data_IF_353768671712
#
_entry.id   IF_353768671712
#
_cell.length_a   1.000
_cell.length_b   1.000
_cell.length_c   1.000
_cell.angle_alpha   90.00
_cell.angle_beta   90.00
_cell.angle_gamma   90.00
#
_symmetry.space_group_name_H-M   'P 1'
#
loop_
_entity.id
_entity.type
_entity.pdbx_description
1 polymer ?
#
# COMPACT_ATOMS: atom_id res chain seq x y z
N UNK A 1 -10.61 16.73 -6.06
CA UNK A 1 -9.08 16.83 -5.37
C UNK A 1 -8.66 15.14 -5.31
N UNK A 2 -7.34 14.62 -6.04
CA UNK A 2 -6.78 13.40 -5.84
C UNK A 2 -6.25 13.75 -4.59
N UNK A 3 -6.77 13.19 -3.32
CA UNK A 3 -5.61 12.73 -2.17
C UNK A 3 -5.38 11.17 -2.06
N UNK A 4 -4.60 10.80 -2.66
CA UNK A 4 -3.77 9.61 -2.37
C UNK A 4 -3.76 9.21 -0.78
N UNK A 5 -3.84 8.68 -0.21
CA UNK A 5 -3.53 8.17 1.43
C UNK A 5 -1.90 6.84 1.02
N UNK A 6 -0.47 7.53 1.35
CA UNK A 6 0.22 6.71 0.76
C UNK A 6 0.27 5.37 2.53
N UNK A 7 -0.83 4.19 2.00
CA UNK A 7 -0.57 3.19 2.80
C UNK A 7 0.47 2.45 3.65
N UNK A 8 1.81 2.95 2.73
CA UNK A 8 2.86 2.49 3.39
C UNK A 8 3.53 3.34 4.53
N UNK A 9 2.40 3.02 5.82
CA UNK A 9 3.60 3.40 7.20
C UNK A 9 3.93 2.21 7.76
N UNK A 10 5.38 2.25 7.76
CA UNK A 10 6.20 1.09 7.90
C UNK A 10 6.23 1.35 9.62
N UNK A 11 6.13 0.38 10.61
CA UNK A 11 6.70 0.41 11.76
C UNK A 11 7.61 1.29 12.25
N UNK A 12 7.72 2.38 12.72
CA UNK A 12 8.84 3.01 13.51
C UNK A 12 10.06 2.38 13.76
N UNK A 13 11.33 2.56 13.02
CA UNK A 13 12.77 1.49 13.29
C UNK A 13 13.20 2.78 14.07
N UNK A 14 12.94 3.75 14.49
CA UNK A 14 14.06 4.68 15.15
C UNK A 14 14.81 3.93 16.84
N UNK A 15 14.87 3.10 16.90
CA UNK A 15 14.89 1.84 17.98
C UNK A 15 16.35 0.97 17.18
N UNK A 16 16.06 0.94 15.92
CA UNK A 16 17.55 -0.02 15.41
C UNK A 16 18.35 0.51 14.56
N UNK A 17 19.93 0.04 14.81
CA UNK A 17 20.34 0.62 13.67
C UNK A 17 20.64 1.11 12.54
N UNK A 18 21.07 1.70 11.42
CA UNK A 18 21.02 1.45 9.79
C UNK A 18 21.55 0.01 9.44
N UNK A 19 22.54 -0.46 10.20
CA UNK A 19 22.44 -1.66 8.95
C UNK A 19 21.22 -2.31 9.39
N UNK A 20 20.33 -2.56 11.00
CA UNK A 20 19.73 -3.45 10.69
C UNK A 20 18.30 -2.67 10.38
N UNK A 21 18.23 -1.75 10.10
CA UNK A 21 17.27 -1.39 9.59
C UNK A 21 16.72 -1.67 7.60
N UNK A 22 17.82 -1.61 7.09
CA UNK A 22 18.62 -2.05 5.78
C UNK A 22 18.49 -3.89 5.26
N UNK A 23 18.00 -4.13 6.46
CA UNK A 23 17.44 -6.00 6.91
C UNK A 23 16.02 -5.72 6.34
N UNK A 24 15.20 -5.53 6.78
CA UNK A 24 13.97 -5.03 7.39
C UNK A 24 13.04 -5.84 5.64
N UNK A 25 12.32 -7.06 6.36
CA UNK A 25 11.83 -7.60 4.82
C UNK A 25 9.99 -6.53 5.06
N UNK A 26 10.32 -5.65 4.04
CA UNK A 26 9.26 -4.50 3.78
C UNK A 26 7.24 -5.41 3.35
N UNK A 27 7.81 -6.14 2.68
CA UNK A 27 6.85 -6.67 2.10
C UNK A 27 6.10 -7.87 3.16
N UNK A 28 6.73 -7.86 4.35
CA UNK A 28 6.01 -8.68 5.49
C UNK A 28 4.76 -7.40 6.24
N UNK A 29 3.98 -8.26 6.79
CA UNK A 29 2.64 -7.87 7.00
C UNK A 29 3.04 -6.92 8.36
N UNK A 30 3.85 -7.51 9.24
CA UNK A 30 4.75 -6.70 10.27
C UNK A 30 5.33 -6.01 9.93
N UNK A 31 6.14 -5.19 9.05
CA UNK A 31 6.83 -4.00 8.65
C UNK A 31 5.87 -3.23 8.50
N UNK A 32 4.62 -2.77 8.17
CA UNK A 32 3.69 -1.96 8.01
C UNK A 32 3.08 -2.07 9.47
N UNK A 33 2.43 -0.58 9.99
CA UNK A 33 1.95 0.05 11.24
C UNK A 33 0.55 0.19 11.10
N UNK A 34 -0.53 -1.64 10.88
CA UNK A 34 -1.61 -0.99 10.47
C UNK A 34 -2.32 -1.05 11.86
N UNK A 35 -1.58 -0.79 13.16
CA UNK A 35 -2.38 -0.34 14.61
C UNK A 35 -2.14 1.15 13.62
N UNK A 36 -1.67 2.07 13.39
CA UNK A 36 -1.51 3.21 13.43
C UNK A 36 -2.43 3.45 12.04
N UNK A 37 -2.20 2.96 11.33
CA UNK A 37 -3.50 3.15 9.61
C UNK A 37 -5.26 2.76 10.45
N UNK A 38 -5.33 1.66 11.27
CA UNK A 38 -6.46 1.15 11.56
C UNK A 38 -6.90 2.45 12.79
N UNK A 39 -6.16 3.29 13.47
CA UNK A 39 -6.36 4.26 14.41
C UNK A 39 -6.70 5.98 13.28
N UNK A 40 -5.96 5.89 12.57
CA UNK A 40 -5.91 7.31 11.62
C UNK A 40 -7.77 7.02 11.02
N UNK A 41 -7.85 5.87 10.47
CA UNK A 41 -8.58 5.72 9.70
C UNK A 41 -10.01 5.40 10.50
N UNK A 42 -10.28 4.98 11.76
CA UNK A 42 -11.11 5.24 12.80
C UNK A 42 -11.65 6.72 13.09
N UNK A 43 -10.73 7.91 13.48
CA UNK A 43 -10.29 9.06 13.55
C UNK A 43 -11.11 10.11 12.31
N UNK A 44 -10.67 9.50 10.88
CA UNK A 44 -11.04 10.15 9.79
C UNK A 44 -12.70 9.54 9.41
N UNK A 45 -13.32 8.16 9.94
CA UNK A 45 -14.40 8.41 9.66
C UNK A 45 -15.39 8.56 10.98
N UNK A 46 -14.71 9.37 12.21
CA UNK A 46 -15.58 9.97 13.48
C UNK A 46 -15.26 11.44 12.87
N UNK A 47 -14.71 12.07 11.69
CA UNK A 47 -15.11 13.27 11.51
C UNK A 47 -13.46 13.72 12.00
N UNK A 48 -12.24 13.44 12.64
CA UNK A 48 -11.33 14.16 13.00
C UNK A 48 -10.13 14.14 12.06
N UNK A 49 -9.35 15.33 12.11
CA UNK A 49 -8.06 15.80 11.12
C UNK A 49 -6.89 14.47 12.38
N UNK A 50 -6.29 13.63 10.98
CA UNK A 50 -4.86 13.09 11.57
C UNK A 50 -3.71 13.80 11.16
N UNK A 51 -2.70 13.19 11.21
CA UNK A 51 -1.38 13.27 11.18
C UNK A 51 -0.55 12.60 10.32
N UNK A 52 -0.62 12.58 9.71
CA UNK A 52 -0.05 11.40 8.53
C UNK A 52 1.73 10.84 8.95
N UNK A 53 2.25 10.24 9.79
CA UNK A 53 3.67 10.27 9.32
C UNK A 53 4.16 10.11 8.01
N UNK A 54 5.93 11.07 7.48
CA UNK A 54 6.79 10.91 6.56
C UNK A 54 7.59 10.10 6.80
N UNK A 55 7.99 8.98 6.13
CA UNK A 55 8.85 7.87 6.12
C UNK A 55 9.98 8.32 4.83
N UNK A 56 11.51 8.43 5.66
CA UNK A 56 12.52 8.92 5.19
C UNK A 56 12.70 7.27 4.60
N UNK A 57 12.99 7.10 2.92
CA UNK A 57 13.75 5.97 2.26
C UNK A 57 14.79 5.90 2.50
N UNK A 58 15.75 7.22 2.54
CA UNK A 58 16.77 7.27 2.95
C UNK A 58 17.55 6.70 3.89
N UNK A 59 16.94 6.99 5.04
CA UNK A 59 17.23 6.56 6.76
C UNK A 59 16.38 5.54 7.57
N UNK A 60 15.62 5.08 6.12
CA UNK A 60 14.74 3.79 6.89
C UNK A 60 13.93 4.05 7.42
N UNK A 61 13.57 5.06 7.87
CA UNK A 61 12.52 4.69 9.59
C UNK A 61 11.53 6.31 9.09
N UNK A 62 10.71 6.36 9.86
CA UNK A 62 9.69 7.13 10.48
C UNK A 62 10.44 8.89 10.71
N UNK A 63 10.13 10.01 9.90
CA UNK A 63 10.58 11.01 10.17
C UNK A 63 9.66 11.83 11.33
N UNK A 64 10.31 12.83 11.70
CA UNK A 64 9.27 13.48 12.69
C UNK A 64 7.97 14.52 12.31
N UNK A 65 8.50 14.52 11.01
CA UNK A 65 7.23 15.75 9.94
C UNK A 65 6.43 15.15 9.66
N UNK A 66 5.20 15.19 9.76
CA UNK A 66 3.80 14.74 9.56
C UNK A 66 3.04 15.44 8.55
N UNK A 67 2.14 15.39 8.55
CA UNK A 67 1.43 16.06 7.18
C UNK A 67 -0.38 16.02 7.64
N UNK A 68 -1.12 16.81 8.09
CA UNK A 68 -1.99 16.93 8.30
C UNK A 68 -2.89 16.50 7.27
N UNK A 69 -3.94 15.83 8.00
CA UNK A 69 -5.03 15.06 7.10
C UNK A 69 -6.21 15.39 7.35
N UNK A 70 -6.91 15.67 6.77
CA UNK A 70 -8.97 16.36 7.24
C UNK A 70 -9.58 15.21 6.68
N UNK A 71 -10.57 15.02 7.16
CA UNK A 71 -11.70 13.98 6.52
C UNK A 71 -12.39 14.18 5.51
N UNK A 72 -12.70 13.20 4.78
CA UNK A 72 -12.99 13.23 3.05
C UNK A 72 -14.21 12.38 3.01
N UNK A 73 -15.34 12.69 2.54
CA UNK A 73 -16.12 12.15 1.77
C UNK A 73 -15.83 10.71 1.17
N UNK A 74 -14.64 10.45 0.48
CA UNK A 74 -13.95 9.48 -0.01
C UNK A 74 -12.43 9.37 0.29
N UNK A 75 -11.97 8.25 0.92
CA UNK A 75 -10.46 8.24 0.78
C UNK A 75 -10.16 6.77 0.17
N UNK A 76 -9.07 6.93 -0.96
CA UNK A 76 -8.36 5.50 -1.06
C UNK A 76 -6.80 5.59 -0.86
N UNK A 77 -7.43 4.02 -0.03
CA UNK A 77 -6.20 3.56 -0.03
C UNK A 77 -5.32 2.55 -0.72
N UNK A 78 -4.68 2.71 -0.67
CA UNK A 78 -3.28 1.61 -2.01
C UNK A 78 -2.12 1.25 -1.03
N UNK A 79 -2.10 -0.22 -1.57
CA UNK A 79 -0.79 -0.95 -0.55
C UNK A 79 -1.53 -2.38 -0.91
N UNK A 80 -0.15 -3.11 -0.96
CA UNK A 80 0.01 -4.42 -1.35
C UNK A 80 -0.61 -5.57 -0.11
N UNK A 81 -0.93 -4.93 0.94
CA UNK A 81 -0.66 -5.74 2.66
C UNK A 81 -2.30 -5.33 3.35
N UNK A 82 -3.10 -4.43 2.82
CA UNK A 82 -3.88 -3.68 3.10
C UNK A 82 -5.34 -5.13 3.75
N UNK A 83 -5.85 -6.13 2.59
CA UNK A 83 -7.04 -7.08 3.04
C UNK A 83 -5.90 -7.47 3.57
N UNK A 84 -4.59 -8.08 4.10
CA UNK A 84 -4.44 -8.89 5.16
C UNK A 84 -4.91 -9.27 6.58
N UNK A 85 -5.16 -7.87 7.07
CA UNK A 85 -5.61 -7.51 8.69
C UNK A 85 -7.41 -7.30 8.59
N UNK A 86 -8.01 -8.23 9.03
CA UNK A 86 -9.04 -7.63 9.35
C UNK A 86 -9.85 -6.64 9.89
N UNK A 87 -9.49 -5.82 10.52
CA UNK A 87 -9.77 -4.78 11.15
C UNK A 87 -9.95 -3.37 10.20
N UNK A 88 -9.04 -3.46 9.15
CA UNK A 88 -8.89 -2.58 7.87
C UNK A 88 -10.30 -2.88 6.88
N UNK A 89 -9.86 -4.21 6.78
CA UNK A 89 -11.41 -4.50 5.97
C UNK A 89 -12.48 -4.21 6.71
N UNK A 90 -12.56 -4.06 7.55
CA UNK A 90 -13.99 -3.80 8.26
C UNK A 90 -14.26 -2.52 8.34
N UNK A 91 -12.98 -1.45 8.27
CA UNK A 91 -13.05 0.06 7.98
C UNK A 91 -13.58 0.24 6.55
N UNK A 92 -13.17 -0.86 5.45
CA UNK A 92 -13.50 -0.45 3.87
C UNK A 92 -15.19 -0.74 3.57
N UNK A 93 -14.96 0.24 2.93
CA UNK A 93 -16.85 0.29 2.12
C UNK A 93 -16.91 -0.46 1.11
N UNK A 94 -15.31 -0.65 0.35
CA UNK A 94 -15.19 -1.21 -1.02
C UNK A 94 -13.46 -1.62 -1.04
N UNK A 95 -13.45 -2.51 -1.78
CA UNK A 95 -12.04 -3.43 -1.52
C UNK A 95 -11.75 -3.75 -2.89
N UNK A 96 -10.65 -3.84 -3.21
CA UNK A 96 -10.10 -4.03 -4.41
C UNK A 96 -8.85 -4.35 -5.03
N UNK A 97 -8.81 -6.22 -5.68
CA UNK A 97 -7.49 -6.56 -5.83
C UNK A 97 -7.34 -6.14 -7.11
N UNK A 98 -5.70 -5.86 -7.48
CA UNK A 98 -5.38 -5.73 -8.96
C UNK A 98 -4.38 -6.88 -9.24
N UNK A 99 -5.31 -7.62 -10.07
CA UNK A 99 -5.00 -8.89 -10.52
C UNK A 99 -3.96 -8.87 -11.65
N UNK A 100 -2.74 -9.38 -11.53
CA UNK A 100 -1.36 -8.90 -12.86
C UNK A 100 -0.86 -10.26 -12.64
N UNK A 101 -0.42 -11.19 -13.53
CA UNK A 101 0.46 -11.96 -13.90
C UNK A 101 1.87 -11.57 -13.02
N UNK A 102 2.90 -12.51 -12.75
CA UNK A 102 3.54 -12.35 -11.77
C UNK A 102 5.01 -11.99 -12.35
N UNK A 103 4.45 -12.23 -13.78
CA UNK A 103 5.90 -12.22 -14.78
C UNK A 103 6.10 -11.16 -15.22
N UNK A 104 4.53 -10.49 -15.35
CA UNK A 104 4.47 -8.68 -15.99
C UNK A 104 4.51 -7.86 -14.80
N UNK A 105 4.47 -8.08 -13.71
CA UNK A 105 4.61 -7.65 -12.38
C UNK A 105 6.01 -7.49 -12.43
N UNK A 106 6.96 -8.29 -12.07
CA UNK A 106 8.73 -8.14 -12.28
C UNK A 106 8.81 -8.01 -13.25
N UNK A 107 8.34 -7.93 -14.99
CA UNK A 107 9.35 -7.15 -15.68
C UNK A 107 9.08 -5.65 -15.52
N UNK A 108 7.82 -4.58 -15.01
CA UNK A 108 7.14 -3.59 -14.86
C UNK A 108 8.40 -3.25 -13.48
N UNK A 109 8.65 -4.22 -12.61
CA UNK A 109 9.37 -3.76 -11.20
C UNK A 109 10.67 -3.69 -11.82
N UNK A 110 11.22 -4.56 -12.77
CA UNK A 110 12.73 -3.88 -13.23
C UNK A 110 12.99 -3.11 -13.98
N UNK A 111 12.32 -2.53 -14.76
CA UNK A 111 12.24 -1.04 -15.45
C UNK A 111 12.06 -0.21 -14.64
N UNK A 112 11.34 -0.26 -14.02
CA UNK A 112 10.95 0.81 -12.82
C UNK A 112 11.96 0.99 -11.72
N UNK A 113 12.53 -0.02 -11.15
CA UNK A 113 13.34 0.03 -10.11
C UNK A 113 15.12 0.38 -10.43
N UNK A 114 15.50 -0.02 -12.08
CA UNK A 114 16.18 0.17 -12.89
C UNK A 114 16.23 1.73 -13.38
N UNK A 115 15.31 2.03 -13.75
CA UNK A 115 15.57 3.28 -14.71
C UNK A 115 15.17 4.84 -13.13
N UNK A 116 14.59 4.43 -12.20
CA UNK A 116 14.11 5.55 -11.64
C UNK A 116 14.44 5.42 -10.42
N UNK A 117 15.14 4.27 -10.00
CA UNK A 117 15.66 3.91 -8.46
C UNK A 117 16.72 3.49 -8.76
N UNK A 118 17.67 3.68 -9.63
CA UNK A 118 19.01 3.24 -9.75
C UNK A 118 19.74 2.31 -9.11
N UNK A 119 18.54 0.51 -9.58
CA UNK A 119 19.10 -0.19 -8.48
C UNK A 119 19.50 -0.78 -10.15
N UNK A 120 20.52 -2.10 -9.74
CA UNK A 120 20.84 -3.07 -10.69
C UNK A 120 19.70 -3.97 -11.05
N UNK A 121 19.89 -4.78 -12.13
CA UNK A 121 18.98 -5.79 -12.43
C UNK A 121 19.06 -6.84 -11.79
N UNK A 122 20.42 -7.50 -11.24
CA UNK A 122 20.67 -8.52 -10.43
C UNK A 122 20.43 -8.20 -8.64
N UNK A 123 20.78 -7.40 -8.11
CA UNK A 123 19.90 -6.88 -7.12
C UNK A 123 18.56 -7.11 -6.61
N UNK A 124 17.20 -6.20 -8.01
CA UNK A 124 16.11 -6.00 -8.26
C UNK A 124 15.92 -7.74 -7.93
N UNK A 125 16.34 -8.51 -8.97
CA UNK A 125 16.30 -10.42 -8.74
C UNK A 125 16.61 -10.94 -7.96
N UNK A 126 17.63 -10.88 -6.78
CA UNK A 126 17.80 -11.13 -5.76
C UNK A 126 16.63 -11.04 -4.72
N UNK A 127 16.67 -9.29 -4.33
CA UNK A 127 15.37 -9.24 -3.80
C UNK A 127 13.81 -9.80 -4.06
N UNK A 128 13.33 -9.77 -5.25
CA UNK A 128 12.52 -10.64 -5.87
C UNK A 128 12.14 -11.76 -5.22
N UNK A 129 13.07 -12.60 -5.40
CA UNK A 129 13.27 -14.50 -5.17
C UNK A 129 13.51 -14.51 -3.95
N UNK A 130 14.59 -13.74 -2.96
CA UNK A 130 14.20 -13.03 -1.43
C UNK A 130 13.41 -13.16 -0.60
N UNK A 131 12.71 -12.11 -1.26
CA UNK A 131 11.64 -11.16 -0.27
C UNK A 131 10.29 -11.21 -1.00
N UNK A 132 10.45 -10.78 -2.05
CA UNK A 132 8.94 -10.04 -2.70
C UNK A 132 8.21 -11.45 -2.72
N UNK A 133 8.36 -12.33 -4.11
CA UNK A 133 7.71 -13.43 -4.20
C UNK A 133 7.48 -14.65 -3.22
N UNK A 134 8.15 -14.65 -2.43
CA UNK A 134 7.68 -15.36 -0.68
C UNK A 134 6.35 -14.78 -0.28
N UNK A 135 6.64 -13.10 0.11
CA UNK A 135 5.34 -12.32 0.78
C UNK A 135 4.49 -12.67 0.10
N UNK A 136 4.64 -12.58 -1.24
CA UNK A 136 3.30 -12.41 -2.34
C UNK A 136 2.55 -13.49 -2.04
N UNK A 137 3.21 -14.74 -2.12
CA UNK A 137 2.55 -15.96 -1.98
C UNK A 137 2.12 -16.49 -0.58
N UNK A 138 2.60 -16.03 0.00
CA UNK A 138 2.22 -16.04 1.56
C UNK A 138 1.52 -15.22 2.17
N UNK A 139 1.21 -14.26 1.79
CA UNK A 139 0.74 -13.27 2.35
C UNK A 139 -0.67 -12.47 1.06
N UNK A 140 -0.03 -11.98 0.18
CA UNK A 140 -0.45 -10.92 -0.53
C UNK A 140 -1.88 -11.68 -1.31
N UNK A 141 -1.47 -12.62 -2.17
CA UNK A 141 -2.15 -13.84 -3.11
C UNK A 141 -3.52 -14.12 -1.96
N UNK A 142 -3.37 -14.39 -1.12
CA UNK A 142 -4.51 -15.39 -0.32
C UNK A 142 -5.20 -14.28 0.41
N UNK A 143 -5.04 -12.95 0.35
CA UNK A 143 -5.57 -11.71 0.48
C UNK A 143 -6.68 -11.56 -0.54
N UNK A 144 -6.27 -11.89 -1.69
CA UNK A 144 -7.41 -11.75 -2.77
C UNK A 144 -9.10 -12.21 -2.68
N UNK A 145 -9.11 -13.37 -1.71
CA UNK A 145 -10.17 -13.60 -1.21
C UNK A 145 -11.13 -12.92 -0.74
N UNK A 146 -10.38 -11.98 0.00
CA UNK A 146 -11.37 -10.79 0.67
C UNK A 146 -11.67 -9.39 -0.04
N UNK A 147 -11.56 -9.28 -1.40
CA UNK A 147 -11.60 -8.26 -2.19
C UNK A 147 -13.17 -8.41 -2.72
N UNK A 148 -14.23 -7.13 -2.76
CA UNK A 148 -15.45 -7.27 -3.55
C UNK A 148 -14.84 -7.22 -4.54
N UNK A 149 -14.32 -6.89 -5.47
CA UNK A 149 -13.73 -6.71 -6.87
C UNK A 149 -12.44 -7.06 -6.90
N UNK A 150 -12.42 -7.92 -8.19
CA UNK A 150 -11.03 -8.36 -8.55
C UNK A 150 -10.61 -7.92 -10.14
N UNK A 151 -9.88 -7.36 -10.22
CA UNK A 151 -9.32 -6.23 -11.31
C UNK A 151 -8.37 -6.46 -12.52
N UNK A 152 -8.64 -7.89 -13.40
CA UNK A 152 -7.73 -7.86 -14.21
C UNK A 152 -6.74 -6.68 -14.71
N UNK A 153 -5.35 -6.98 -15.43
CA UNK A 153 -4.70 -5.93 -16.46
C UNK A 153 -4.65 -4.86 -15.79
N UNK A 154 -4.74 -4.57 -14.26
CA UNK A 154 -3.84 -3.30 -13.79
C UNK A 154 -4.87 -2.27 -14.20
N UNK A 155 -3.69 -0.95 -13.74
CA UNK A 155 -4.24 0.39 -14.63
C UNK A 155 -4.32 0.29 -16.05
N UNK A 156 -4.63 -0.38 -17.12
CA UNK A 156 -4.62 -0.29 -18.09
C UNK A 156 -6.28 -0.78 -18.75
N UNK A 157 -6.57 -1.30 -17.06
CA UNK A 157 -8.50 -2.00 -17.51
C UNK A 157 -9.22 -0.79 -17.77
N UNK A 158 -9.50 -0.02 -18.35
CA UNK A 158 -10.40 1.28 -18.95
C UNK A 158 -11.56 0.97 -18.45
N UNK A 159 -12.30 -0.33 -18.25
CA UNK A 159 -13.61 -0.44 -18.21
C UNK A 159 -13.76 -0.23 -16.51
N UNK A 160 -13.05 -1.36 -15.73
CA UNK A 160 -12.74 -0.98 -14.57
C UNK A 160 -12.81 0.36 -13.79
N UNK A 161 -11.75 0.98 -14.27
CA UNK A 161 -11.34 2.52 -14.12
C UNK A 161 -12.96 3.58 -14.25
N UNK A 162 -13.27 2.94 -15.46
CA UNK A 162 -14.55 3.80 -15.40
C UNK A 162 -15.88 3.29 -14.65
N UNK A 163 -15.91 1.95 -14.36
CA UNK A 163 -16.67 1.70 -12.97
C UNK A 163 -16.21 2.28 -12.03
N UNK A 164 -15.22 2.22 -11.41
CA UNK A 164 -14.79 2.78 -10.20
C UNK A 164 -15.10 4.15 -10.41
N UNK A 165 -14.89 5.10 -10.99
CA UNK A 165 -15.00 6.55 -11.36
C UNK A 165 -16.60 7.18 -11.24
N UNK A 166 -17.76 5.89 -11.71
CA UNK A 166 -18.53 6.07 -11.87
C UNK A 166 -19.25 5.99 -10.44
N UNK A 167 -18.66 4.95 -9.52
CA UNK A 167 -19.39 4.49 -8.16
C UNK A 167 -18.74 5.48 -7.37
N UNK A 168 -17.47 6.04 -7.10
CA UNK A 168 -16.69 7.38 -6.33
C UNK A 168 -17.73 8.46 -6.96
N UNK A 169 -18.46 9.00 -7.91
CA UNK A 169 -18.99 9.78 -8.58
C UNK A 169 -20.49 9.69 -7.79
N UNK A 170 -20.84 8.59 -7.82
CA UNK A 170 -22.25 8.39 -7.30
C UNK A 170 -22.49 8.96 -5.57
N UNK A 171 -20.83 8.10 -5.21
CA UNK A 171 -20.60 8.37 -3.68
C UNK A 171 -20.24 9.94 -3.02
N UNK A 172 -19.88 10.85 -3.69
CA UNK A 172 -20.13 12.38 -3.27
C UNK A 172 -20.89 13.04 -4.15
N UNK A 173 -21.88 13.00 -5.05
CA UNK A 173 -23.06 13.47 -5.52
C UNK A 173 -24.50 13.13 -4.94
N UNK A 174 -24.62 12.20 -3.57
CA UNK A 174 -25.37 11.45 -2.70
C UNK A 174 -25.01 12.08 -1.60
#
# INVERSE_FOLDING_TARGET
>A
MKSWWPSWEPVSQTHLTMEERVKTNYDHPNALDHDLLVQHLSQLVQGDAVNIPQYSYTEHTRMSEVTPFAPRRVIILEGILLLTDSRLRDLMDASIFMDTPLDICLLRRLVRDVQERGRTMDSVLKQYQKTVRPMFLQFIEPSKQYADVIVPRGGKNRIAIDMLKARIRHMLIG
#
